data_IF_231799522325
#
_entry.id   IF_231799522325
#
_cell.length_a   1.000
_cell.length_b   1.000
_cell.length_c   1.000
_cell.angle_alpha   90.00
_cell.angle_beta   90.00
_cell.angle_gamma   90.00
#
_symmetry.space_group_name_H-M   'P 1'
#
loop_
_entity.id
_entity.type
_entity.pdbx_description
1 polymer ?
#
# COMPACT_ATOMS: atom_id res chain seq x y z
N UNK A 1 31.04 2.77 -19.61
CA UNK A 1 31.84 0.97 -18.73
C UNK A 1 30.69 1.33 -17.38
N UNK A 2 29.84 -0.18 -17.56
CA UNK A 2 29.07 -0.59 -16.73
C UNK A 2 29.98 -0.85 -15.44
N UNK A 3 30.24 -0.43 -13.64
CA UNK A 3 30.67 -0.74 -12.97
C UNK A 3 30.21 -2.24 -12.65
N UNK A 4 31.14 -3.48 -13.24
CA UNK A 4 30.23 -4.59 -12.65
C UNK A 4 30.33 -4.62 -10.94
N UNK A 5 29.23 -4.35 -10.20
CA UNK A 5 29.02 -5.00 -8.74
C UNK A 5 28.72 -6.03 -8.53
N UNK A 6 28.94 -6.43 -7.55
CA UNK A 6 28.46 -8.11 -6.72
C UNK A 6 26.99 -7.74 -6.11
N UNK A 7 26.42 -8.72 -6.10
CA UNK A 7 24.98 -8.79 -5.70
C UNK A 7 24.39 -8.42 -4.58
N UNK A 8 25.63 -7.89 -3.32
CA UNK A 8 25.58 -7.93 -1.72
C UNK A 8 25.96 -6.33 -1.73
N UNK A 9 27.04 -6.07 -3.00
CA UNK A 9 27.31 -3.97 -2.86
C UNK A 9 25.64 -3.36 -3.25
N UNK A 10 25.06 -4.33 -4.49
CA UNK A 10 23.79 -4.01 -5.00
C UNK A 10 22.66 -3.88 -3.60
N UNK A 11 22.45 -4.81 -3.29
CA UNK A 11 21.72 -5.07 -2.80
C UNK A 11 21.83 -3.96 -1.40
N UNK A 12 22.81 -3.83 -0.52
CA UNK A 12 23.66 -2.75 0.14
C UNK A 12 22.94 -1.61 -0.17
N UNK A 13 23.40 -1.05 -1.74
CA UNK A 13 23.31 0.20 -2.11
C UNK A 13 21.38 0.50 -2.62
N UNK A 14 21.02 -0.45 -2.28
CA UNK A 14 19.25 -0.17 -1.99
C UNK A 14 18.85 0.25 -0.72
N UNK A 15 19.13 0.33 0.02
CA UNK A 15 19.65 0.60 1.12
C UNK A 15 18.82 -0.67 2.55
N UNK A 16 18.94 -1.92 2.20
CA UNK A 16 18.40 -3.03 2.84
C UNK A 16 18.65 -2.90 4.29
N UNK A 17 18.08 -2.41 4.99
CA UNK A 17 18.18 -2.80 6.79
C UNK A 17 17.45 -3.97 6.54
N UNK A 18 18.01 -4.84 7.67
CA UNK A 18 17.62 -5.93 8.23
C UNK A 18 17.36 -5.80 9.71
N UNK A 19 16.36 -6.14 10.28
CA UNK A 19 16.09 -5.30 11.87
C UNK A 19 16.91 -6.13 12.67
N UNK A 20 17.89 -5.98 12.57
CA UNK A 20 18.92 -6.18 14.13
C UNK A 20 18.90 -4.47 14.68
N UNK A 21 18.39 -4.48 15.31
CA UNK A 21 18.38 -3.05 15.99
C UNK A 21 19.79 -1.79 15.62
N UNK A 22 19.24 -1.11 14.41
CA UNK A 22 20.27 -0.41 13.90
C UNK A 22 20.16 0.71 14.95
N UNK A 23 21.19 0.37 15.80
CA UNK A 23 21.53 2.21 16.56
C UNK A 23 22.88 2.43 15.65
N UNK A 24 21.90 3.26 14.69
CA UNK A 24 22.49 4.09 13.54
C UNK A 24 22.30 5.29 13.62
N UNK A 25 22.85 5.79 14.46
CA UNK A 25 22.84 7.87 14.09
C UNK A 25 22.01 8.09 14.28
N UNK A 26 21.22 8.16 15.28
CA UNK A 26 20.26 9.24 15.49
C UNK A 26 20.92 10.59 16.78
N UNK A 27 21.96 10.89 15.89
CA UNK A 27 22.85 12.09 16.42
C UNK A 27 22.01 13.61 15.96
N UNK A 28 21.20 14.06 16.61
CA UNK A 28 20.79 14.85 17.05
C UNK A 28 19.72 15.33 16.09
N UNK A 29 18.35 15.49 17.04
CA UNK A 29 17.33 15.93 17.12
C UNK A 29 16.37 15.92 18.44
N UNK A 30 17.40 15.97 19.79
CA UNK A 30 17.08 16.57 21.02
C UNK A 30 16.63 17.95 20.80
N UNK A 31 15.47 18.17 20.51
CA UNK A 31 15.06 19.38 20.55
C UNK A 31 14.19 19.45 21.74
N UNK A 32 15.26 20.47 22.84
CA UNK A 32 14.22 20.59 24.07
C UNK A 32 12.92 20.77 24.07
N UNK A 33 12.04 20.34 25.27
CA UNK A 33 10.46 20.52 24.44
C UNK A 33 10.54 22.30 25.17
N UNK A 34 10.65 22.81 23.89
CA UNK A 34 9.85 24.34 23.23
C UNK A 34 8.42 24.19 24.25
N UNK A 35 8.22 25.13 25.17
CA UNK A 35 6.88 24.90 25.00
C UNK A 35 5.97 25.40 24.41
N UNK A 36 4.91 24.73 24.48
CA UNK A 36 3.99 23.77 22.86
C UNK A 36 3.56 25.86 23.13
N UNK A 37 3.80 26.42 22.06
CA UNK A 37 3.05 27.60 21.10
C UNK A 37 1.43 27.02 21.83
N UNK A 38 1.08 27.93 22.05
CA UNK A 38 -0.90 28.18 22.18
C UNK A 38 -0.88 27.56 21.04
N UNK A 39 -1.59 26.61 20.23
CA UNK A 39 -2.33 26.40 18.79
C UNK A 39 -3.18 27.68 18.89
N UNK A 40 -2.60 27.98 17.57
CA UNK A 40 -3.34 29.41 17.07
C UNK A 40 -4.44 28.92 16.82
N UNK A 41 -6.03 29.10 16.81
CA UNK A 41 -7.25 28.76 16.98
C UNK A 41 -7.53 28.74 14.74
N UNK A 42 -8.48 28.60 14.75
CA UNK A 42 -9.14 28.31 12.75
C UNK A 42 -9.10 29.95 13.18
N UNK A 43 -8.72 30.36 11.70
CA UNK A 43 -9.23 31.79 11.39
C UNK A 43 -10.62 31.92 10.69
N UNK A 44 -11.06 33.31 10.85
CA UNK A 44 -12.40 33.69 9.98
C UNK A 44 -13.48 32.60 10.09
N UNK A 45 -14.44 32.66 9.50
CA UNK A 45 -15.78 31.89 9.29
C UNK A 45 -15.61 30.37 8.44
N UNK A 46 -15.91 29.85 9.61
CA UNK A 46 -15.74 28.07 9.24
C UNK A 46 -17.17 27.95 9.48
N UNK A 47 -18.13 27.15 8.25
CA UNK A 47 -19.45 26.44 8.18
C UNK A 47 -19.20 25.35 9.28
N UNK A 48 -20.79 25.58 10.03
CA UNK A 48 -21.40 24.86 10.60
C UNK A 48 -21.91 23.23 9.88
N UNK A 49 -22.01 23.46 8.76
CA UNK A 49 -22.53 22.31 8.21
C UNK A 49 -21.32 21.22 7.88
N UNK A 50 -22.26 20.09 8.09
CA UNK A 50 -20.94 18.76 7.84
C UNK A 50 -20.24 18.76 6.91
N UNK A 51 -18.71 18.30 6.97
CA UNK A 51 -17.99 17.95 5.80
C UNK A 51 -18.03 16.77 5.58
N UNK A 52 -18.73 16.20 4.17
CA UNK A 52 -19.18 14.73 3.79
C UNK A 52 -17.99 14.23 2.98
N UNK A 53 -18.14 13.08 3.30
CA UNK A 53 -16.55 11.74 2.91
C UNK A 53 -17.53 11.24 2.07
N UNK A 54 -16.98 10.70 0.78
CA UNK A 54 -17.54 9.54 0.07
C UNK A 54 -16.76 8.60 0.60
N UNK A 55 -17.18 7.37 1.14
CA UNK A 55 -16.12 6.02 1.40
C UNK A 55 -16.52 4.90 0.41
N UNK A 56 -15.75 4.59 -0.66
CA UNK A 56 -15.82 3.38 -1.54
C UNK A 56 -14.88 2.12 -0.75
N UNK A 57 -15.67 1.24 -0.86
CA UNK A 57 -14.73 -0.32 -0.51
C UNK A 57 -16.05 -1.37 0.16
N UNK A 58 -14.91 -2.69 -0.28
CA UNK A 58 -15.42 -3.99 -0.23
C UNK A 58 -16.69 -4.05 0.98
N UNK A 59 -17.64 -4.45 1.25
CA UNK A 59 -18.04 -4.44 2.10
C UNK A 59 -19.10 -5.85 2.28
N UNK A 60 -18.97 -6.55 0.81
CA UNK A 60 -19.33 -7.65 -0.08
C UNK A 60 -18.32 -8.45 -0.31
N UNK A 61 -18.66 -10.20 -0.84
CA UNK A 61 -17.52 -11.05 -1.29
C UNK A 61 -16.18 -10.77 -0.42
N UNK A 62 -15.29 -11.80 -1.19
CA UNK A 62 -13.76 -12.48 -0.63
C UNK A 62 -13.03 -11.24 -0.70
N UNK A 63 -13.18 -10.07 -1.19
CA UNK A 63 -12.56 -9.03 -1.01
C UNK A 63 -13.15 -8.17 0.37
N UNK A 64 -14.27 -8.32 1.36
CA UNK A 64 -14.61 -7.65 2.34
C UNK A 64 -13.59 -7.96 3.18
N UNK A 65 -12.58 -8.50 3.75
CA UNK A 65 -11.47 -9.14 4.23
C UNK A 65 -10.57 -7.46 4.28
N UNK A 66 -10.02 -7.44 3.17
CA UNK A 66 -9.88 -5.80 3.27
C UNK A 66 -10.73 -4.88 3.19
N UNK A 67 -11.84 -4.93 2.86
CA UNK A 67 -12.79 -3.57 2.48
C UNK A 67 -13.34 -2.94 4.19
N UNK A 68 -13.82 -3.91 4.97
CA UNK A 68 -14.30 -3.73 6.37
C UNK A 68 -13.09 -3.07 6.87
N UNK A 69 -11.97 -3.40 7.58
CA UNK A 69 -10.43 -2.80 7.90
C UNK A 69 -10.89 -1.62 6.79
N UNK A 70 -10.72 -1.29 5.47
CA UNK A 70 -10.31 -0.07 5.36
C UNK A 70 -11.42 1.03 5.79
N UNK A 71 -12.77 0.80 5.77
CA UNK A 71 -13.95 1.41 6.32
C UNK A 71 -13.52 1.37 7.75
N UNK A 72 -12.91 1.00 8.32
CA UNK A 72 -12.95 0.89 9.87
C UNK A 72 -11.49 2.28 10.43
N UNK A 73 -11.01 2.07 9.72
CA UNK A 73 -9.71 2.85 9.36
C UNK A 73 -10.00 4.83 9.24
N UNK A 74 -10.98 4.92 8.23
CA UNK A 74 -11.83 5.88 7.99
C UNK A 74 -12.54 6.30 9.33
N UNK A 75 -13.19 5.34 9.65
CA UNK A 75 -14.56 6.06 10.67
C UNK A 75 -13.51 6.26 12.06
N UNK A 76 -12.51 5.07 12.36
CA UNK A 76 -11.57 5.87 13.66
C UNK A 76 -11.17 7.41 13.31
N UNK A 77 -10.15 7.72 12.33
CA UNK A 77 -9.85 8.69 12.19
C UNK A 77 -10.82 9.83 11.99
N UNK A 78 -12.49 9.83 11.08
CA UNK A 78 -13.66 10.62 11.54
C UNK A 78 -13.70 10.68 12.70
N UNK A 79 -13.97 9.27 13.51
CA UNK A 79 -14.30 9.61 15.08
C UNK A 79 -13.36 10.55 16.08
N UNK A 80 -12.37 10.33 15.61
CA UNK A 80 -11.17 11.21 16.34
C UNK A 80 -11.53 12.76 15.78
N UNK A 81 -11.59 13.02 14.90
CA UNK A 81 -11.46 14.38 14.63
C UNK A 81 -12.91 14.94 14.77
N UNK A 82 -13.98 14.27 14.64
CA UNK A 82 -14.77 14.49 15.45
C UNK A 82 -14.54 15.02 17.03
N UNK A 83 -14.26 14.22 17.71
CA UNK A 83 -14.01 14.42 18.73
C UNK A 83 -13.58 15.85 19.60
N UNK A 84 -12.38 16.19 18.41
CA UNK A 84 -12.01 17.20 18.70
C UNK A 84 -12.48 18.46 18.64
N UNK A 85 -14.08 18.36 17.50
CA UNK A 85 -15.17 19.22 17.32
C UNK A 85 -15.30 19.50 15.80
N UNK A 86 -14.58 18.86 14.96
CA UNK A 86 -14.66 18.61 13.76
C UNK A 86 -13.57 18.93 13.05
N UNK A 87 -13.65 19.39 11.54
CA UNK A 87 -12.34 19.79 11.02
C UNK A 87 -12.49 21.19 11.39
N UNK A 88 -11.43 21.95 11.72
CA UNK A 88 -11.01 23.14 12.03
C UNK A 88 -11.85 23.46 13.51
N UNK A 89 -12.38 22.22 13.96
CA UNK A 89 -13.11 23.02 15.23
C UNK A 89 -14.82 22.93 15.08
N UNK A 90 -15.01 22.60 14.13
CA UNK A 90 -16.14 23.40 13.96
C UNK A 90 -17.20 22.37 12.73
N UNK A 91 -16.65 21.40 11.89
CA UNK A 91 -17.23 21.47 10.64
C UNK A 91 -17.29 19.30 10.97
N UNK A 92 -18.16 18.79 11.42
CA UNK A 92 -18.19 17.18 11.70
C UNK A 92 -18.12 16.66 10.28
N UNK A 93 -17.20 15.73 10.56
CA UNK A 93 -16.51 14.76 9.50
C UNK A 93 -18.34 13.78 9.43
N UNK A 94 -19.39 13.34 8.31
CA UNK A 94 -20.04 12.82 7.87
C UNK A 94 -19.66 11.93 6.72
N UNK A 95 -19.51 10.14 6.69
CA UNK A 95 -19.82 9.86 5.92
C UNK A 95 -20.92 9.26 4.83
N UNK A 96 -20.86 9.41 3.59
CA UNK A 96 -21.47 8.67 2.81
C UNK A 96 -20.32 7.16 2.45
N UNK A 97 -21.56 6.24 2.55
CA UNK A 97 -20.46 4.62 1.79
C UNK A 97 -20.89 4.35 0.82
N UNK A 98 -20.19 3.81 0.24
CA UNK A 98 -21.09 2.19 -1.17
C UNK A 98 -19.96 1.34 -1.22
N UNK A 99 -20.64 0.12 -1.63
CA UNK A 99 -19.87 -0.99 -1.97
C UNK A 99 -19.31 -1.09 -3.15
N UNK A 100 -17.79 -1.51 -2.90
CA UNK A 100 -16.91 -1.31 -4.40
C UNK A 100 -17.23 -2.91 -5.08
N UNK A 101 -17.96 -4.24 -4.30
CA UNK A 101 -18.43 -5.28 -5.38
C UNK A 101 -19.38 -5.33 -6.27
N UNK A 102 -20.21 -4.04 -6.18
CA UNK A 102 -21.00 -3.77 -7.32
C UNK A 102 -20.72 -3.50 -8.74
N UNK A 103 -18.52 -4.11 -9.15
CA UNK A 103 -18.03 -3.74 -10.25
C UNK A 103 -17.52 -2.26 -10.59
N UNK A 104 -16.87 -2.28 -11.48
CA UNK A 104 -16.17 -1.24 -11.93
C UNK A 104 -17.17 0.00 -12.68
N UNK A 105 -18.10 -0.20 -13.43
CA UNK A 105 -19.19 0.70 -13.99
C UNK A 105 -19.76 1.41 -13.41
N UNK A 106 -20.33 -0.11 -12.01
CA UNK A 106 -21.23 0.76 -10.87
C UNK A 106 -20.46 1.47 -10.12
N UNK A 107 -19.44 1.29 -9.91
CA UNK A 107 -18.77 2.03 -9.05
C UNK A 107 -18.54 3.59 -9.71
N UNK A 108 -18.63 3.62 -11.26
CA UNK A 108 -18.01 5.16 -11.51
C UNK A 108 -19.60 5.84 -11.56
N UNK A 109 -20.59 5.24 -11.83
CA UNK A 109 -22.12 5.53 -11.13
C UNK A 109 -21.94 6.14 -10.10
N UNK A 110 -21.90 5.46 -9.19
CA UNK A 110 -21.76 5.46 -7.73
C UNK A 110 -21.02 6.58 -7.28
N UNK A 111 -19.85 6.95 -7.58
CA UNK A 111 -18.87 8.24 -7.81
C UNK A 111 -19.55 9.46 -7.98
N UNK A 112 -19.84 9.20 -9.11
CA UNK A 112 -20.75 10.77 -9.59
C UNK A 112 -22.42 10.69 -8.72
N UNK A 113 -22.81 10.06 -8.46
CA UNK A 113 -24.12 9.86 -7.39
C UNK A 113 -23.47 10.86 -6.25
N UNK A 114 -22.61 10.33 -5.83
CA UNK A 114 -22.21 10.44 -4.56
C UNK A 114 -21.89 12.50 -4.58
N UNK A 115 -21.08 12.84 -5.41
CA UNK A 115 -20.51 13.74 -5.71
C UNK A 115 -22.03 14.83 -6.04
N UNK A 116 -22.75 14.54 -7.12
CA UNK A 116 -23.70 15.28 -8.10
C UNK A 116 -25.11 14.85 -6.94
N UNK A 117 -25.67 13.91 -6.38
CA UNK A 117 -26.78 14.12 -4.86
C UNK A 117 -26.48 13.93 -4.09
N UNK A 118 -25.00 13.48 -3.46
CA UNK A 118 -24.76 13.57 -1.96
C UNK A 118 -24.40 15.32 -1.23
N UNK A 119 -23.69 15.66 -2.28
CA UNK A 119 -22.74 16.71 -2.27
C UNK A 119 -21.74 16.52 -1.51
N UNK A 120 -21.07 15.19 -1.37
CA UNK A 120 -19.73 14.79 -1.10
C UNK A 120 -18.54 16.20 -1.18
N UNK A 121 -17.94 16.65 -0.24
CA UNK A 121 -16.61 17.09 -0.20
C UNK A 121 -15.19 16.76 -0.59
N UNK A 122 -15.46 15.38 -0.08
CA UNK A 122 -14.45 14.84 -0.11
C UNK A 122 -14.28 13.34 -0.64
N UNK A 123 -13.48 12.64 -1.60
CA UNK A 123 -14.20 11.12 -1.73
C UNK A 123 -12.40 10.65 -1.51
N UNK A 124 -12.61 9.06 -0.84
CA UNK A 124 -11.20 8.48 -0.64
C UNK A 124 -12.49 6.87 -0.41
N UNK A 125 -10.95 5.51 0.23
CA UNK A 125 -11.07 4.21 0.02
C UNK A 125 -11.22 3.82 -1.06
N UNK A 126 -11.53 2.65 -1.44
CA UNK A 126 -10.95 1.90 -2.83
C UNK A 126 -9.98 0.77 -2.52
N UNK A 127 -10.42 -0.31 -2.68
CA UNK A 127 -9.05 -1.21 -2.38
C UNK A 127 -8.73 -1.77 -4.40
N UNK A 128 -9.72 -1.99 -5.09
CA UNK A 128 -9.16 -2.65 -6.24
C UNK A 128 -8.28 -2.03 -6.88
N UNK A 129 -7.25 -2.30 -7.44
CA UNK A 129 -6.65 -1.66 -8.18
C UNK A 129 -7.12 -1.53 -10.04
N UNK A 130 -8.24 -2.42 -10.04
CA UNK A 130 -9.05 -2.29 -11.37
C UNK A 130 -9.61 -0.86 -11.58
N UNK A 131 -10.16 -0.30 -9.93
CA UNK A 131 -11.21 0.80 -10.07
C UNK A 131 -10.54 2.07 -10.12
N UNK A 132 -9.24 2.31 -9.15
CA UNK A 132 -8.38 3.84 -9.41
C UNK A 132 -8.71 4.31 -10.71
N UNK A 133 -7.72 3.73 -11.40
CA UNK A 133 -7.81 3.98 -13.05
C UNK A 133 -8.66 4.52 -13.98
N UNK A 134 -10.10 3.69 -13.53
CA UNK A 134 -11.47 4.01 -13.77
C UNK A 134 -12.29 5.26 -12.97
N UNK A 135 -11.86 5.38 -11.81
CA UNK A 135 -12.61 6.34 -10.89
C UNK A 135 -11.52 7.91 -10.66
N UNK A 136 -10.15 7.44 -11.09
CA UNK A 136 -9.29 8.93 -11.22
C UNK A 136 -9.77 9.97 -11.72
N UNK A 137 -10.25 9.58 -13.49
CA UNK A 137 -10.45 10.59 -14.42
C UNK A 137 -11.84 11.21 -14.05
N UNK A 138 -12.79 10.60 -13.69
CA UNK A 138 -14.21 10.89 -13.21
C UNK A 138 -14.26 11.72 -11.90
N UNK A 139 -13.01 11.54 -10.75
CA UNK A 139 -12.97 12.60 -9.86
C UNK A 139 -12.32 14.14 -10.37
N UNK A 140 -11.22 14.02 -11.72
CA UNK A 140 -10.93 15.21 -11.84
C UNK A 140 -11.78 15.71 -12.89
N UNK A 141 -12.94 15.12 -13.37
CA UNK A 141 -14.13 15.62 -14.09
C UNK A 141 -15.04 16.40 -13.11
N UNK A 142 -15.00 15.46 -12.22
CA UNK A 142 -16.06 16.25 -11.36
C UNK A 142 -15.44 17.07 -10.42
N UNK A 143 -14.33 17.25 -10.53
CA UNK A 143 -13.98 18.27 -9.36
C UNK A 143 -13.80 17.96 -8.08
N UNK A 144 -13.47 16.68 -7.70
CA UNK A 144 -14.16 16.22 -6.52
C UNK A 144 -12.67 15.94 -5.77
N UNK A 145 -12.17 16.54 -4.67
CA UNK A 145 -10.81 16.04 -3.65
C UNK A 145 -10.70 15.10 -3.53
N UNK A 146 -9.86 13.87 -3.75
CA UNK A 146 -9.99 13.03 -3.39
C UNK A 146 -8.35 12.02 -3.18
N UNK A 147 -8.46 11.07 -2.15
CA UNK A 147 -7.41 10.58 -1.95
C UNK A 147 -7.64 9.12 -1.93
N UNK A 148 -7.04 8.63 -2.83
CA UNK A 148 -7.69 6.95 -2.46
C UNK A 148 -6.79 6.31 -1.60
N UNK A 149 -7.46 5.56 -0.68
CA UNK A 149 -6.46 4.97 0.72
C UNK A 149 -5.25 3.65 0.01
N UNK A 150 -6.04 2.94 -0.96
CA UNK A 150 -5.53 1.85 -1.70
C UNK A 150 -5.38 1.56 -3.39
N UNK A 151 -6.22 0.54 -3.90
CA UNK A 151 -5.80 0.40 -5.48
C UNK A 151 -4.53 0.83 -6.06
N UNK A 152 -3.31 0.30 -5.53
CA UNK A 152 -1.83 0.61 -5.48
C UNK A 152 -1.40 0.65 -7.35
N UNK A 153 -2.27 0.61 -7.52
CA UNK A 153 -1.82 0.01 -9.51
C UNK A 153 -0.91 1.31 -10.08
N UNK A 154 -0.16 1.13 -10.43
CA UNK A 154 0.98 1.88 -11.34
C UNK A 154 0.12 2.88 -12.27
N UNK A 155 -0.67 2.36 -13.04
CA UNK A 155 -1.61 3.06 -14.28
C UNK A 155 -2.44 3.77 -13.88
N UNK A 156 -2.76 4.37 -12.58
CA UNK A 156 -3.21 5.58 -11.92
C UNK A 156 -2.78 6.72 -12.07
N UNK A 157 -1.35 6.65 -11.93
CA UNK A 157 -0.55 7.77 -12.56
C UNK A 157 0.42 8.19 -13.89
N UNK A 158 0.58 6.86 -14.34
CA UNK A 158 0.76 6.61 -15.50
C UNK A 158 0.60 6.76 -16.78
N UNK A 159 -0.89 6.73 -16.52
CA UNK A 159 -1.84 6.24 -17.90
C UNK A 159 -3.02 7.22 -17.34
N UNK A 160 -3.74 6.78 -16.17
CA UNK A 160 -5.06 7.43 -16.19
C UNK A 160 -5.28 8.95 -15.93
N UNK A 161 -4.38 9.28 -15.40
CA UNK A 161 -4.21 10.62 -15.00
C UNK A 161 -3.04 11.02 -14.62
N UNK A 162 -2.13 11.25 -15.47
CA UNK A 162 -0.98 11.53 -15.89
C UNK A 162 -0.53 12.81 -15.22
N UNK A 163 -1.60 13.64 -15.28
CA UNK A 163 -1.59 15.35 -14.66
C UNK A 163 -2.29 15.51 -13.69
N UNK A 164 -2.16 14.64 -12.44
CA UNK A 164 -3.49 14.97 -11.44
C UNK A 164 -3.14 16.18 -10.94
N UNK A 165 -4.74 16.60 -10.51
CA UNK A 165 -4.95 17.67 -10.08
C UNK A 165 -5.96 18.00 -8.51
N UNK A 166 -6.80 16.74 -8.76
CA UNK A 166 -7.83 16.25 -7.23
C UNK A 166 -7.58 15.53 -7.04
N UNK A 167 -7.17 14.76 -7.53
CA UNK A 167 -7.02 13.10 -7.20
C UNK A 167 -5.08 12.88 -6.26
N UNK A 168 -5.22 12.41 -5.69
CA UNK A 168 -3.61 11.82 -4.58
C UNK A 168 -4.42 10.35 -4.40
N UNK A 169 -2.86 10.15 -3.92
CA UNK A 169 -3.46 8.66 -3.10
C UNK A 169 -2.23 8.00 -2.09
N UNK A 170 -2.32 7.53 -1.06
CA UNK A 170 -1.75 7.71 0.19
C UNK A 170 -1.08 6.27 0.60
N UNK A 171 -1.55 5.23 -0.30
CA UNK A 171 -0.45 3.86 0.03
C UNK A 171 0.26 3.82 -0.94
N UNK A 172 1.36 2.97 -0.87
CA UNK A 172 2.50 2.59 -1.78
C UNK A 172 1.95 2.41 -3.33
N UNK A 173 2.84 2.86 -3.95
CA UNK A 173 3.13 2.18 -5.13
C UNK A 173 3.02 0.45 -5.51
N UNK A 174 1.97 -0.04 -6.20
CA UNK A 174 2.26 -1.50 -6.78
C UNK A 174 3.98 -1.83 -7.09
N UNK A 175 3.84 -0.64 -8.10
CA UNK A 175 6.03 -1.55 -8.46
C UNK A 175 6.76 -2.16 -7.11
N UNK A 176 6.63 -1.40 -5.55
CA UNK A 176 6.89 -1.16 -4.49
C UNK A 176 7.27 -2.54 -4.35
N UNK A 177 5.64 -3.29 -4.39
CA UNK A 177 5.40 -5.17 -4.00
C UNK A 177 6.10 -5.43 -4.90
N UNK A 178 6.41 -5.70 -6.16
CA UNK A 178 7.28 -6.85 -6.72
C UNK A 178 8.83 -6.38 -6.52
N UNK A 179 9.18 -5.25 -5.90
CA UNK A 179 10.54 -4.70 -6.16
C UNK A 179 11.15 -5.06 -5.04
N UNK A 180 10.42 -5.43 -4.01
CA UNK A 180 11.05 -5.48 -2.60
C UNK A 180 10.50 -7.18 -2.40
N UNK A 181 10.07 -7.34 -3.01
CA UNK A 181 9.86 -9.15 -2.90
C UNK A 181 11.12 -9.77 -3.43
N UNK A 182 11.33 -9.49 -5.13
CA UNK A 182 12.53 -9.46 -5.42
C UNK A 182 14.02 -9.22 -4.83
N UNK A 183 14.03 -8.28 -4.04
CA UNK A 183 14.74 -8.02 -3.30
C UNK A 183 15.57 -8.80 -1.75
N UNK A 184 14.17 -9.29 -1.62
CA UNK A 184 13.83 -10.32 -0.21
C UNK A 184 14.51 -11.60 -0.65
N UNK A 185 13.84 -12.27 -1.73
CA UNK A 185 14.27 -13.62 -2.48
C UNK A 185 15.67 -13.24 -3.06
N UNK A 186 16.29 -12.36 -3.41
CA UNK A 186 17.54 -12.54 -3.99
C UNK A 186 18.49 -12.91 -2.92
N UNK A 187 17.98 -12.12 -1.73
CA UNK A 187 18.97 -12.03 -0.40
C UNK A 187 19.25 -13.08 0.17
N UNK A 188 18.08 -13.71 0.45
CA UNK A 188 17.27 -14.74 1.57
C UNK A 188 17.77 -16.07 0.87
N UNK A 189 17.58 -16.66 -0.91
CA UNK A 189 17.55 -17.33 -1.38
C UNK A 189 18.17 -17.06 -2.49
N UNK A 190 19.61 -16.93 -2.37
CA UNK A 190 20.31 -16.29 -3.64
C UNK A 190 20.58 -17.70 -4.74
N UNK A 191 20.27 -18.95 -4.22
CA UNK A 191 20.31 -20.42 -4.98
C UNK A 191 19.05 -20.39 -6.25
N UNK A 192 18.05 -19.47 -6.35
CA UNK A 192 17.00 -19.83 -7.12
C UNK A 192 16.81 -19.30 -8.16
N UNK A 193 16.75 -20.16 -9.23
CA UNK A 193 17.15 -19.68 -10.72
C UNK A 193 16.03 -20.13 -11.49
N UNK A 194 14.54 -20.90 -10.93
CA UNK A 194 13.34 -21.71 -11.58
C UNK A 194 12.26 -21.14 -10.64
N UNK A 195 11.59 -20.06 -11.08
CA UNK A 195 10.43 -19.47 -10.87
C UNK A 195 9.15 -19.83 -11.13
N UNK A 196 8.11 -20.50 -10.42
CA UNK A 196 6.83 -20.08 -11.09
C UNK A 196 6.22 -18.87 -10.12
N UNK A 197 4.75 -18.77 -10.82
CA UNK A 197 3.92 -17.72 -9.90
C UNK A 197 2.79 -17.85 -9.98
N UNK A 198 1.75 -17.45 -9.55
CA UNK A 198 0.40 -17.29 -9.63
C UNK A 198 -0.49 -15.96 -8.61
N UNK A 199 -0.60 -15.24 -10.33
CA UNK A 199 -1.39 -14.08 -9.82
C UNK A 199 -2.47 -13.38 -10.30
N UNK A 200 -3.35 -12.80 -9.80
CA UNK A 200 -4.53 -12.60 -10.37
C UNK A 200 -4.67 -11.82 -11.71
N UNK A 201 -5.67 -12.23 -12.11
CA UNK A 201 -5.43 -11.79 -13.80
C UNK A 201 -6.23 -10.40 -13.93
N UNK A 202 -5.38 -9.51 -13.81
CA UNK A 202 -5.67 -7.91 -13.82
C UNK A 202 -4.62 -7.33 -13.42
N UNK A 203 -4.99 -5.62 -13.43
CA UNK A 203 -3.67 -4.86 -13.50
C UNK A 203 -2.82 -4.61 -12.25
N UNK A 204 -3.39 -5.67 -11.46
CA UNK A 204 -2.48 -5.66 -10.21
C UNK A 204 -1.45 -7.08 -9.90
N UNK A 205 -2.29 -7.87 -10.56
CA UNK A 205 -1.66 -9.02 -10.62
C UNK A 205 -0.41 -9.39 -11.69
N UNK A 206 -1.01 -8.41 -12.89
CA UNK A 206 0.24 -8.08 -13.90
C UNK A 206 1.70 -7.21 -13.32
N UNK A 207 0.82 -5.94 -12.63
CA UNK A 207 1.78 -4.79 -12.37
C UNK A 207 2.52 -5.33 -11.56
N UNK A 208 2.42 -6.55 -9.99
CA UNK A 208 3.22 -7.05 -8.89
C UNK A 208 4.28 -7.84 -9.73
N UNK A 209 3.59 -8.71 -10.78
CA UNK A 209 5.01 -9.93 -11.35
C UNK A 209 5.75 -9.17 -12.13
N UNK A 210 5.39 -8.45 -13.21
CA UNK A 210 6.13 -7.18 -13.63
C UNK A 210 7.61 -6.78 -13.42
N UNK A 211 7.19 -6.24 -12.11
CA UNK A 211 8.05 -5.35 -11.66
C UNK A 211 9.04 -6.66 -10.57
N UNK A 212 7.97 -7.65 -10.06
CA UNK A 212 9.41 -8.64 -9.40
C UNK A 212 10.12 -9.26 -10.31
N UNK A 213 9.88 -9.25 -11.70
CA UNK A 213 10.28 -9.95 -12.86
C UNK A 213 11.19 -9.02 -13.40
N UNK A 214 11.06 -7.84 -14.02
CA UNK A 214 12.28 -7.00 -14.18
C UNK A 214 13.61 -6.46 -13.03
N UNK A 215 13.18 -6.83 -11.45
CA UNK A 215 14.11 -6.50 -10.31
C UNK A 215 14.86 -7.67 -10.36
N UNK A 216 14.28 -8.89 -9.75
CA UNK A 216 14.50 -10.48 -10.03
C UNK A 216 16.16 -10.63 -11.48
N UNK A 217 15.81 -10.33 -12.60
CA UNK A 217 16.39 -10.46 -13.71
C UNK A 217 17.96 -9.69 -13.47
N UNK A 218 17.79 -8.40 -12.83
CA UNK A 218 18.95 -7.27 -12.13
C UNK A 218 19.31 -8.12 -11.22
N UNK A 219 19.34 -8.83 -10.29
CA UNK A 219 19.67 -9.48 -8.85
C UNK A 219 19.94 -10.79 -9.34
N UNK A 220 19.28 -11.69 -10.14
CA UNK A 220 19.52 -12.67 -9.91
C UNK A 220 19.57 -13.23 -11.60
N UNK A 221 20.53 -12.77 -12.33
CA UNK A 221 20.13 -12.83 -14.06
C UNK A 221 20.04 -14.01 -14.44
N UNK A 222 19.92 -15.43 -13.85
CA UNK A 222 20.05 -16.76 -14.34
C UNK A 222 18.57 -16.93 -14.36
N UNK A 223 18.01 -16.13 -13.42
CA UNK A 223 16.65 -17.05 -13.08
C UNK A 223 15.31 -16.79 -14.63
N UNK A 224 14.71 -18.11 -14.08
CA UNK A 224 13.89 -18.25 -15.49
C UNK A 224 12.17 -18.32 -14.92
N UNK A 225 11.44 -17.58 -15.51
CA UNK A 225 10.12 -17.82 -15.20
C UNK A 225 9.36 -19.48 -16.30
N UNK A 226 8.79 -20.83 -15.36
CA UNK A 226 9.21 -22.03 -15.95
C UNK A 226 7.53 -22.30 -15.76
N UNK A 227 7.09 -21.60 -14.81
CA UNK A 227 5.20 -21.44 -15.11
C UNK A 227 4.50 -20.41 -14.47
N UNK A 228 3.41 -19.95 -15.16
CA UNK A 228 2.35 -19.21 -15.05
C UNK A 228 1.19 -19.44 -14.36
N UNK A 229 0.48 -18.83 -13.17
CA UNK A 229 -1.11 -19.22 -13.18
C UNK A 229 -1.67 -17.74 -12.73
N UNK A 230 -2.45 -17.74 -13.90
CA UNK A 230 -3.26 -16.31 -13.75
C UNK A 230 -4.73 -17.01 -13.23
N UNK A 231 -5.39 -16.88 -12.48
CA UNK A 231 -6.55 -16.88 -11.80
C UNK A 231 -7.56 -15.40 -11.91
N UNK A 232 -8.85 -15.55 -12.01
CA UNK A 232 -9.54 -14.26 -12.03
C UNK A 232 -9.97 -14.22 -10.71
N UNK A 233 -9.83 -12.98 -10.30
CA UNK A 233 -10.66 -12.10 -9.58
C UNK A 233 -11.82 -12.97 -8.72
N UNK A 234 -11.90 -13.41 -7.09
CA UNK A 234 -13.17 -14.59 -6.96
C UNK A 234 -12.60 -15.92 -6.76
N UNK A 235 -11.42 -16.36 -7.80
CA UNK A 235 -11.55 -17.50 -7.80
C UNK A 235 -11.27 -18.71 -6.59
N UNK A 236 -12.25 -19.37 -6.29
CA UNK A 236 -12.09 -20.40 -5.32
C UNK A 236 -11.65 -21.70 -5.40
N UNK A 237 -11.09 -22.33 -6.24
CA UNK A 237 -10.55 -23.57 -6.78
C UNK A 237 -9.30 -23.24 -7.52
N UNK A 238 -8.13 -23.45 -7.03
CA UNK A 238 -6.74 -23.02 -7.41
C UNK A 238 -5.98 -24.09 -7.86
N UNK A 239 -6.79 -25.50 -8.03
CA UNK A 239 -6.07 -26.68 -8.03
C UNK A 239 -5.32 -27.05 -9.23
N UNK A 240 -5.67 -26.11 -10.02
CA UNK A 240 -5.00 -26.47 -11.76
C UNK A 240 -4.03 -25.26 -11.91
N UNK A 241 -3.59 -24.56 -11.04
CA UNK A 241 -2.63 -23.26 -10.84
C UNK A 241 -1.26 -24.02 -10.25
N UNK A 242 -1.83 -24.44 -8.69
CA UNK A 242 -1.20 -25.33 -8.04
C UNK A 242 -0.65 -26.43 -8.22
N UNK A 243 -1.44 -27.42 -9.17
CA UNK A 243 -0.71 -28.37 -9.98
C UNK A 243 -0.07 -28.49 -10.71
N UNK A 244 -0.12 -26.98 -12.06
CA UNK A 244 0.66 -26.64 -12.81
C UNK A 244 2.18 -26.73 -12.29
N UNK A 245 1.93 -25.53 -11.35
CA UNK A 245 3.44 -24.81 -10.90
C UNK A 245 4.19 -25.98 -10.13
N UNK A 246 3.64 -27.12 -9.58
CA UNK A 246 4.27 -27.89 -9.05
C UNK A 246 4.79 -28.93 -10.18
N UNK A 247 3.73 -29.21 -11.27
CA UNK A 247 4.78 -30.02 -11.99
C UNK A 247 5.74 -29.23 -13.00
N UNK A 248 5.85 -28.24 -13.19
CA UNK A 248 6.81 -27.69 -13.20
C UNK A 248 8.51 -27.12 -12.74
N UNK A 249 8.56 -28.08 -11.65
CA UNK A 249 9.53 -28.34 -10.57
C UNK A 249 10.48 -26.57 -10.57
N UNK A 250 9.93 -26.00 -10.05
CA UNK A 250 10.61 -24.34 -9.62
C UNK A 250 11.24 -24.68 -8.51
N UNK A 251 12.13 -23.51 -8.69
CA UNK A 251 12.94 -23.23 -7.00
C UNK A 251 11.67 -22.45 -6.29
N UNK A 252 11.00 -21.42 -6.56
CA UNK A 252 10.33 -20.48 -5.98
C UNK A 252 8.89 -20.42 -6.31
N UNK A 253 7.73 -20.60 -6.12
CA UNK A 253 6.74 -19.91 -6.56
C UNK A 253 6.69 -18.67 -5.76
N UNK A 254 6.13 -17.81 -6.45
CA UNK A 254 5.99 -16.21 -6.30
C UNK A 254 4.55 -15.82 -6.44
N UNK A 255 3.63 -15.34 -5.58
CA UNK A 255 2.37 -15.25 -5.54
C UNK A 255 1.99 -13.76 -5.11
N UNK A 256 1.23 -13.11 -5.86
CA UNK A 256 0.18 -11.76 -5.83
C UNK A 256 -1.30 -11.80 -5.39
N UNK A 257 -1.87 -13.29 -5.09
CA UNK A 257 -3.19 -13.46 -4.44
C UNK A 257 -3.29 -13.00 -3.32
N UNK A 258 -4.61 -12.40 -3.30
CA UNK A 258 -4.88 -11.72 -1.90
C UNK A 258 -6.21 -11.76 -1.60
N UNK A 259 -6.44 -11.48 -0.46
CA UNK A 259 -7.72 -11.13 0.29
C UNK A 259 -8.36 -12.90 0.66
N UNK A 260 -9.90 -13.11 0.61
CA UNK A 260 -10.10 -14.61 0.51
C UNK A 260 -9.34 -15.53 -0.53
N UNK A 261 -9.17 -14.96 -2.01
CA UNK A 261 -8.78 -15.66 -2.73
C UNK A 261 -7.29 -15.91 -2.02
N UNK A 262 -6.50 -15.68 -1.83
CA UNK A 262 -5.36 -16.42 -0.74
C UNK A 262 -5.50 -17.16 0.23
N UNK A 263 -6.46 -16.87 1.03
CA UNK A 263 -6.54 -18.16 2.10
C UNK A 263 -7.30 -19.14 1.61
N UNK A 264 -8.07 -19.06 0.61
CA UNK A 264 -8.42 -20.40 -0.42
C UNK A 264 -7.28 -21.55 -0.89
N UNK A 265 -6.19 -20.33 -1.55
CA UNK A 265 -5.15 -21.01 -2.41
C UNK A 265 -4.10 -21.46 -1.30
N UNK A 266 -3.35 -20.62 -0.31
CA UNK A 266 -2.94 -21.43 0.29
C UNK A 266 -3.36 -22.55 0.87
N UNK A 267 -4.30 -23.03 1.45
CA UNK A 267 -5.21 -23.68 2.42
C UNK A 267 -5.21 -25.54 1.14
N UNK A 268 -5.38 -24.83 0.11
CA UNK A 268 -4.87 -26.13 -1.24
C UNK A 268 -3.76 -26.03 -0.77
N UNK A 269 -2.71 -25.33 -1.40
CA UNK A 269 -1.12 -25.58 -1.67
C UNK A 269 -0.71 -26.46 -0.21
N UNK A 270 -1.09 -26.31 1.02
CA UNK A 270 -0.83 -26.89 2.02
C UNK A 270 -1.56 -28.32 1.87
N UNK A 271 -2.51 -29.09 1.24
CA UNK A 271 -3.11 -29.79 1.16
C UNK A 271 -2.76 -30.75 -0.18
N UNK A 272 -1.85 -30.14 -1.07
CA UNK A 272 -1.07 -30.76 -2.18
C UNK A 272 0.75 -30.83 -1.91
N UNK A 273 1.03 -30.37 -0.75
CA UNK A 273 2.25 -30.51 -0.43
C UNK A 273 3.68 -29.46 -0.59
N UNK A 274 2.56 -28.28 -1.73
CA UNK A 274 3.67 -27.29 -2.16
C UNK A 274 4.59 -26.50 -1.63
N UNK A 275 4.33 -26.37 -0.44
CA UNK A 275 5.51 -25.32 0.07
C UNK A 275 6.83 -26.29 0.84
N UNK A 276 6.56 -27.83 0.82
CA UNK A 276 7.55 -29.09 1.04
C UNK A 276 8.43 -29.11 -0.47
N UNK A 277 7.83 -28.50 -1.88
CA UNK A 277 8.45 -28.94 -2.67
C UNK A 277 9.40 -27.88 -3.15
N UNK A 278 9.21 -26.69 -2.66
CA UNK A 278 9.19 -25.28 -3.01
C UNK A 278 9.60 -23.71 -2.20
N UNK A 279 10.22 -23.20 -2.51
CA UNK A 279 10.15 -21.64 -1.69
C UNK A 279 9.01 -21.30 -1.89
N UNK A 280 8.62 -20.20 -1.11
CA UNK A 280 7.31 -19.17 -1.26
C UNK A 280 7.76 -17.92 -1.11
N UNK A 281 7.33 -16.91 -1.78
CA UNK A 281 7.00 -15.79 -1.64
C UNK A 281 5.67 -15.20 -1.81
N UNK A 282 5.24 -14.20 -1.43
CA UNK A 282 4.30 -13.60 -1.43
C UNK A 282 4.29 -12.18 -1.27
N UNK A 283 3.80 -11.25 -2.29
CA UNK A 283 3.85 -9.34 -2.15
C UNK A 283 2.76 -9.41 -1.27
N UNK A 284 1.80 -10.14 -0.78
CA UNK A 284 0.75 -9.66 0.11
C UNK A 284 0.30 -10.57 0.76
N UNK A 285 0.16 -11.37 1.33
CA UNK A 285 0.25 -12.42 2.16
C UNK A 285 -0.52 -12.21 3.33
N UNK A 286 0.45 -11.37 4.12
CA UNK A 286 0.36 -10.93 5.52
C UNK A 286 0.13 -9.27 5.33
N UNK A 287 -0.48 -8.70 4.69
CA UNK A 287 -0.99 -7.64 4.17
C UNK A 287 -2.82 -7.88 4.55
N UNK A 288 -3.28 -8.89 4.35
CA UNK A 288 -4.41 -9.12 4.80
C UNK A 288 -4.64 -8.88 6.40
N UNK A 289 -6.02 -8.71 6.71
CA UNK A 289 -6.31 -8.89 8.23
C UNK A 289 -6.02 -9.99 8.99
N UNK A 290 -4.78 -9.73 9.82
CA UNK A 290 -4.26 -10.69 10.38
C UNK A 290 -4.82 -12.00 10.98
N UNK A 291 -5.99 -12.11 11.57
CA UNK A 291 -6.93 -13.07 11.98
C UNK A 291 -7.13 -13.82 10.74
N UNK A 292 -7.36 -13.52 9.32
CA UNK A 292 -7.60 -14.53 8.29
C UNK A 292 -6.45 -15.33 8.07
N UNK A 293 -5.45 -15.34 8.30
CA UNK A 293 -4.35 -16.31 8.27
C UNK A 293 -3.94 -16.87 9.64
N UNK A 294 -4.36 -18.19 9.95
CA UNK A 294 -4.23 -19.50 10.88
C UNK A 294 -2.76 -19.19 10.86
N UNK A 295 -2.49 -20.49 12.48
CA UNK A 295 -1.33 -20.67 12.61
C UNK A 295 -0.58 -22.23 11.69
N UNK A 296 -1.54 -22.67 10.40
CA UNK A 296 -1.28 -23.93 9.65
C UNK A 296 -0.38 -23.14 8.36
N UNK A 297 -0.14 -21.63 7.99
CA UNK A 297 0.58 -20.65 7.26
C UNK A 297 1.56 -21.39 7.56
N UNK A 298 2.76 -21.83 6.23
CA UNK A 298 3.84 -22.02 6.60
C UNK A 298 5.16 -21.36 6.77
N UNK A 299 5.77 -21.34 7.75
CA UNK A 299 6.77 -20.48 8.77
C UNK A 299 7.95 -20.52 7.70
N UNK A 300 8.51 -19.28 7.46
CA UNK A 300 9.87 -18.50 7.10
C UNK A 300 9.47 -18.51 5.53
N UNK A 301 8.19 -18.29 5.40
CA UNK A 301 7.83 -18.21 3.78
C UNK A 301 8.55 -16.49 3.97
N UNK A 302 8.23 -15.99 2.93
CA UNK A 302 8.45 -14.30 2.39
C UNK A 302 7.12 -13.34 2.99
N UNK A 303 6.64 -13.05 3.46
CA UNK A 303 5.24 -12.48 3.57
C UNK A 303 5.36 -11.29 3.59
N UNK A 304 4.87 -10.61 2.10
CA UNK A 304 4.50 -9.61 1.74
C UNK A 304 3.52 -9.00 2.57
N UNK A 305 3.44 -7.28 3.06
CA UNK A 305 2.60 -6.43 3.59
C UNK A 305 2.30 -5.31 2.46
N UNK A 306 2.03 -5.64 1.48
CA UNK A 306 1.58 -5.13 0.12
C UNK A 306 2.58 -3.56 -0.02
N UNK A 307 4.11 -4.02 0.86
CA UNK A 307 4.97 -3.27 0.62
C UNK A 307 4.55 -1.47 1.26
N UNK A 308 3.36 -1.57 2.70
CA UNK A 308 3.03 -0.41 3.11
C UNK A 308 3.10 -0.41 4.88
N UNK A 309 2.10 -1.61 5.26
CA UNK A 309 2.32 -1.25 6.94
C UNK A 309 2.04 -2.51 7.71
N UNK A 310 2.28 -2.69 8.63
CA UNK A 310 2.16 -4.12 9.22
C UNK A 310 2.13 -3.95 10.50
N UNK A 311 0.98 -4.19 11.53
CA UNK A 311 0.62 -3.43 12.60
C UNK A 311 1.68 -3.40 13.66
N UNK A 312 3.07 -4.40 13.81
CA UNK A 312 4.37 -4.94 14.77
C UNK A 312 5.27 -3.44 13.92
N UNK A 313 4.49 -3.08 13.23
CA UNK A 313 6.07 -2.69 12.38
C UNK A 313 5.75 -1.33 11.95
N UNK A 314 6.24 0.14 12.40
CA UNK A 314 7.86 0.27 12.73
C UNK A 314 7.47 -0.28 14.47
N UNK A 315 7.92 -0.70 15.08
CA UNK A 315 8.15 -1.17 16.72
C UNK A 315 7.50 0.15 17.89
N UNK A 316 7.08 -0.17 18.68
CA UNK A 316 5.92 0.43 19.16
C UNK A 316 7.44 1.84 20.38
N UNK A 317 8.54 1.27 20.52
CA UNK A 317 9.48 1.63 21.16
C UNK A 317 9.85 2.98 20.57
N UNK A 318 10.36 2.30 19.61
CA UNK A 318 11.12 3.35 18.26
C UNK A 318 9.73 4.42 18.01
N UNK A 319 8.68 4.41 17.38
CA UNK A 319 7.46 4.66 16.57
C UNK A 319 6.59 5.19 18.01
N UNK A 320 6.36 5.79 18.91
CA UNK A 320 5.60 5.68 19.20
C UNK A 320 3.76 5.49 18.64
N UNK A 321 3.75 6.63 17.53
CA UNK A 321 2.42 6.95 16.43
C UNK A 321 1.44 5.59 16.01
N UNK A 322 2.52 4.39 16.02
CA UNK A 322 1.88 3.29 15.35
C UNK A 322 1.40 2.66 16.49
N UNK A 323 2.15 2.30 17.86
CA UNK A 323 1.81 2.09 18.90
C UNK A 323 -0.04 2.11 19.52
N UNK A 324 0.58 3.82 19.26
CA UNK A 324 -0.73 4.47 19.74
C UNK A 324 -2.17 4.27 18.79
N UNK A 325 -1.68 3.77 17.44
CA UNK A 325 -3.01 4.17 16.44
C UNK A 325 -3.52 2.60 16.75
N UNK A 326 -2.39 1.63 17.28
CA UNK A 326 -2.56 -0.03 17.29
C UNK A 326 -3.74 -0.22 18.43
N UNK A 327 -3.21 0.52 19.64
CA UNK A 327 -3.85 0.17 20.83
C UNK A 327 -5.53 1.12 20.91
N UNK A 328 -5.64 2.17 20.38
CA UNK A 328 -6.83 2.77 19.57
C UNK A 328 -7.95 1.85 18.49
N UNK A 329 -7.58 1.57 17.84
CA UNK A 329 -7.74 0.15 16.89
C UNK A 329 -8.83 -0.58 17.39
N UNK A 330 -7.66 -1.42 17.90
CA UNK A 330 -7.95 -2.96 18.81
C UNK A 330 -9.28 -2.27 19.99
N UNK A 331 -8.77 -1.48 20.96
CA UNK A 331 -9.58 -0.95 21.59
C UNK A 331 -11.11 -0.63 20.59
N UNK A 332 -11.01 -0.17 20.07
CA UNK A 332 -12.58 0.33 19.16
C UNK A 332 -13.19 -0.76 18.53
N UNK A 333 -12.23 -1.70 17.55
CA UNK A 333 -13.00 -2.69 16.62
C UNK A 333 -12.53 -4.20 17.31
N UNK A 334 -11.87 -4.36 18.23
CA UNK A 334 -11.23 -6.39 19.22
C UNK A 334 -10.35 -6.45 17.73
N UNK A 335 -9.70 -6.47 17.03
CA UNK A 335 -9.29 -6.81 15.98
C UNK A 335 -7.75 -5.63 15.89
N UNK A 336 -6.65 -6.49 15.14
CA UNK A 336 -5.67 -5.57 14.77
C UNK A 336 -5.91 -4.68 13.30
N UNK A 337 -5.03 -4.02 13.12
CA UNK A 337 -5.20 -3.51 12.27
C UNK A 337 -4.63 -3.73 10.89
N UNK A 338 -4.93 -3.71 9.51
CA UNK A 338 -3.81 -4.46 8.11
C UNK A 338 -3.29 -2.18 7.72
N UNK A 339 -3.12 -2.58 6.33
CA UNK A 339 -2.43 -1.67 5.62
C UNK A 339 -3.79 -0.63 5.02
N UNK A 340 -4.81 -1.66 4.93
CA UNK A 340 -6.23 -0.73 3.77
C UNK A 340 -6.72 0.00 5.44
N UNK A 341 -6.61 -0.83 6.80
CA UNK A 341 -6.74 0.70 7.83
C UNK A 341 -6.19 1.72 8.09
N UNK A 342 -4.66 1.81 7.93
CA UNK A 342 -4.16 2.36 8.22
C UNK A 342 -4.07 3.60 7.14
N UNK A 343 -3.99 2.92 5.84
CA UNK A 343 -4.41 3.49 4.75
C UNK A 343 -5.39 4.88 4.77
N UNK A 344 -6.05 3.97 5.02
CA UNK A 344 -7.50 5.15 5.14
C UNK A 344 -7.70 5.94 6.27
N UNK A 345 -7.14 5.62 7.68
CA UNK A 345 -6.79 6.66 8.73
C UNK A 345 -5.74 7.51 8.12
N UNK A 346 -5.05 7.19 8.04
CA UNK A 346 -3.97 8.30 7.01
C UNK A 346 -4.34 9.28 6.51
N UNK A 347 -5.07 9.09 5.61
CA UNK A 347 -5.74 9.75 4.20
C UNK A 347 -6.65 10.88 5.04
N UNK A 348 -7.52 10.23 6.14
CA UNK A 348 -8.22 11.71 6.70
C UNK A 348 -7.27 12.29 7.26
N UNK A 349 -5.81 12.02 7.96
CA UNK A 349 -5.32 12.83 8.22
C UNK A 349 -4.45 13.79 7.72
N UNK A 350 -4.27 13.18 6.58
CA UNK A 350 -3.64 14.12 5.09
C UNK A 350 -4.54 15.30 5.10
N UNK A 351 -5.67 14.93 4.77
CA UNK A 351 -6.88 15.95 4.54
C UNK A 351 -6.87 17.06 5.92
N UNK A 352 -7.15 16.64 6.97
CA UNK A 352 -7.20 18.07 8.12
C UNK A 352 -6.01 18.23 8.23
N UNK A 353 -4.79 17.89 7.92
CA UNK A 353 -3.37 18.64 8.00
C UNK A 353 -3.35 19.65 6.96
N UNK A 354 -4.14 19.13 5.60
CA UNK A 354 -3.91 20.54 4.40
C UNK A 354 -5.22 21.74 4.52
N UNK A 355 -6.50 20.86 5.30
CA UNK A 355 -7.49 22.25 5.87
C UNK A 355 -6.72 23.36 6.89
N UNK A 356 -5.95 22.54 8.06
CA UNK A 356 -5.67 23.29 8.66
C UNK A 356 -4.71 24.50 8.50
N UNK A 357 -4.01 23.85 6.86
CA UNK A 357 -2.59 24.96 7.20
C UNK A 357 -3.35 25.41 6.07
N UNK A 358 -3.95 25.54 4.75
CA UNK A 358 -4.66 26.03 4.28
C UNK A 358 -5.76 27.26 4.54
N UNK A 359 -6.10 26.97 6.03
CA UNK A 359 -6.98 27.65 6.86
C UNK A 359 -6.19 28.70 6.81
N UNK A 360 -4.64 28.87 7.75
CA UNK A 360 -3.95 29.67 8.70
C UNK A 360 -3.74 30.67 7.18
N UNK A 361 -3.69 30.19 6.15
CA UNK A 361 -3.66 31.19 4.72
C UNK A 361 -4.60 31.97 4.01
N UNK A 362 -5.53 31.42 4.55
CA UNK A 362 -7.15 31.90 3.73
C UNK A 362 -7.63 32.89 4.55
N UNK A 363 -7.70 32.43 5.68
CA UNK A 363 -8.37 33.04 6.98
C UNK A 363 -10.14 32.81 7.08
N UNK A 364 -10.18 31.21 6.88
CA UNK A 364 -11.38 30.77 6.73
C UNK A 364 -11.90 29.58 6.24
N UNK A 365 -13.09 28.85 6.08
CA UNK A 365 -12.86 27.89 5.24
C UNK A 365 -12.24 27.66 3.70
N UNK A 366 -11.37 26.87 3.39
CA UNK A 366 -10.07 27.14 2.80
C UNK A 366 -10.92 26.24 1.63
N UNK A 367 -10.70 27.37 0.45
CA UNK A 367 -11.17 26.50 -1.33
C UNK A 367 -10.20 25.06 -1.76
N UNK A 368 -11.15 24.65 -2.30
CA UNK A 368 -10.58 23.08 -2.22
C UNK A 368 -9.13 23.11 -2.78
N UNK A 369 -8.90 24.13 -4.03
CA UNK A 369 -7.12 24.55 -4.84
C UNK A 369 -6.44 25.17 -4.04
N UNK A 370 -6.66 25.66 -2.60
CA UNK A 370 -5.67 26.00 -1.45
C UNK A 370 -5.65 24.70 -0.65
N UNK A 371 -6.42 23.75 -0.58
CA UNK A 371 -6.38 22.36 0.15
C UNK A 371 -5.50 21.67 -0.46
N UNK A 372 -5.48 21.75 -1.93
CA UNK A 372 -4.65 21.06 -3.15
C UNK A 372 -3.20 21.26 -2.62
N UNK A 373 -2.82 22.69 -2.64
CA UNK A 373 -1.52 23.32 -2.75
C UNK A 373 -1.23 22.81 -1.53
N UNK A 374 -2.07 22.52 -0.50
CA UNK A 374 -1.27 21.98 0.71
C UNK A 374 -1.08 20.36 0.96
N UNK A 375 -1.58 19.83 -0.18
CA UNK A 375 -1.39 18.54 -0.01
C UNK A 375 -0.27 18.33 -0.78
N UNK A 376 0.10 18.95 -1.92
CA UNK A 376 1.44 18.72 -2.68
C UNK A 376 2.37 18.99 -1.74
N UNK A 377 3.17 17.81 -1.75
CA UNK A 377 4.60 18.02 -1.06
C UNK A 377 4.36 17.92 0.80
N UNK A 378 2.98 17.62 1.28
CA UNK A 378 3.01 17.57 2.34
C UNK A 378 4.13 16.03 2.83
N UNK A 379 4.18 16.38 3.97
CA UNK A 379 5.34 15.46 4.60
C UNK A 379 4.55 15.55 5.69
N UNK A 380 3.76 14.38 6.43
CA UNK A 380 3.61 13.95 7.54
C UNK A 380 4.14 12.47 8.46
N UNK A 381 3.91 12.53 9.98
CA UNK A 381 4.12 11.03 10.34
C UNK A 381 2.59 10.28 10.71
N UNK A 382 3.18 8.97 10.34
CA UNK A 382 1.71 8.23 10.60
C UNK A 382 2.16 6.92 10.95
N UNK A 383 0.56 6.04 11.19
CA UNK A 383 1.05 4.45 11.99
C UNK A 383 2.21 4.16 11.01
N UNK A 384 2.59 4.02 9.72
CA UNK A 384 3.44 3.61 9.08
C UNK A 384 5.00 4.04 8.73
N UNK A 385 4.85 4.96 9.33
CA UNK A 385 6.02 6.09 9.49
C UNK A 385 5.89 7.25 9.07
N UNK A 386 7.04 7.94 8.05
CA UNK A 386 7.05 9.26 7.76
C UNK A 386 6.18 8.99 5.84
N UNK A 387 5.31 10.18 5.86
CA UNK A 387 4.88 9.83 4.32
C UNK A 387 4.97 10.62 3.89
N UNK A 388 5.59 11.17 2.59
CA UNK A 388 5.54 12.55 1.65
C UNK A 388 4.94 12.32 0.52
N UNK A 389 3.85 13.07 0.16
CA UNK A 389 3.47 13.52 -0.93
C UNK A 389 3.68 14.20 -2.24
N UNK A 390 4.52 13.21 -3.03
CA UNK A 390 4.88 13.46 -4.46
C UNK A 390 4.19 15.21 -5.29
N UNK A 391 4.90 16.19 -5.63
CA UNK A 391 3.88 16.99 -6.04
C UNK A 391 4.20 17.03 -7.48
N UNK A 392 4.72 15.90 -8.32
CA UNK A 392 4.64 15.35 -9.66
C UNK A 392 3.72 14.43 -10.17
N UNK A 393 3.52 14.27 -9.39
CA UNK A 393 2.20 12.67 -9.26
C UNK A 393 1.23 12.52 -8.25
N UNK A 394 0.99 13.61 -7.56
CA UNK A 394 0.50 13.02 -6.07
C UNK A 394 0.40 11.61 -5.52
N UNK A 395 1.62 10.74 -5.88
CA UNK A 395 1.35 10.03 -5.29
C UNK A 395 2.41 10.11 -3.65
N UNK A 396 1.94 10.11 -3.02
CA UNK A 396 2.26 9.65 -1.65
C UNK A 396 3.24 8.49 -0.88
N UNK A 397 4.42 8.28 -0.97
CA UNK A 397 5.92 7.65 -0.91
C UNK A 397 6.06 7.47 0.91
N UNK A 398 6.12 6.33 1.42
CA UNK A 398 6.79 5.61 2.62
C UNK A 398 7.53 4.28 2.24
N UNK A 399 8.61 4.17 3.21
CA UNK A 399 9.57 3.16 3.47
C UNK A 399 8.77 1.80 3.03
N UNK A 400 9.21 0.97 2.17
CA UNK A 400 8.36 -0.68 1.78
C UNK A 400 9.14 -1.28 2.52
N UNK A 401 8.36 -2.39 2.97
CA UNK A 401 8.58 -3.07 4.53
C UNK A 401 7.64 -4.54 3.91
N UNK A 402 8.69 -5.63 4.11
CA UNK A 402 8.35 -6.83 3.82
C UNK A 402 8.80 -7.52 4.73
N UNK A 403 8.60 -9.27 5.19
CA UNK A 403 9.19 -10.15 6.03
C UNK A 403 8.98 -11.30 6.01
N UNK A 404 9.41 -11.76 6.72
CA UNK A 404 9.49 -14.05 6.89
C UNK A 404 8.20 -13.88 8.43
N UNK A 405 7.59 -15.18 7.59
CA UNK A 405 6.24 -15.48 8.23
C UNK A 405 6.59 -16.56 9.28
N UNK A 406 6.23 -16.43 10.58
CA UNK A 406 6.59 -17.01 11.86
C UNK A 406 5.33 -17.32 12.97
N UNK A 407 5.29 -17.94 13.16
CA UNK A 407 3.90 -18.80 14.59
C UNK A 407 4.93 -17.52 15.96
N UNK A 408 3.75 -16.81 16.51
CA UNK A 408 4.75 -16.52 18.08
C UNK A 408 3.36 -17.07 19.08
N UNK A 409 3.73 -17.32 20.51
CA UNK A 409 3.37 -17.40 21.20
C UNK A 409 1.57 -16.18 21.21
N UNK A 410 2.20 -15.23 21.63
CA UNK A 410 1.60 -14.53 21.62
C UNK A 410 0.53 -13.43 20.58
N UNK A 411 0.25 -14.91 19.57
CA UNK A 411 -0.88 -14.36 18.77
C UNK A 411 -1.68 -15.99 18.50
N UNK A 412 -2.66 -16.07 18.16
CA UNK A 412 -3.44 -16.86 17.39
C UNK A 412 -3.41 -16.91 15.61
N UNK A 413 -2.96 -16.17 15.43
CA UNK A 413 -2.56 -16.39 14.00
C UNK A 413 -1.08 -16.18 13.73
N UNK A 414 -0.64 -16.73 12.60
CA UNK A 414 0.74 -15.85 11.86
C UNK A 414 1.43 -14.60 11.77
N UNK A 415 2.14 -14.29 12.11
CA UNK A 415 2.84 -12.66 12.06
C UNK A 415 4.37 -12.70 11.22
N UNK A 416 4.67 -11.29 10.93
CA UNK A 416 6.14 -11.34 10.98
C UNK A 416 6.67 -11.53 11.30
N UNK A 417 8.21 -11.76 11.02
CA UNK A 417 9.19 -12.63 12.30
C UNK A 417 10.00 -10.76 12.39
N UNK A 418 10.03 -10.19 13.56
CA UNK A 418 10.88 -8.99 13.99
C UNK A 418 11.56 -8.67 13.66
N UNK A 419 12.73 -10.23 14.00
CA UNK A 419 14.35 -10.13 13.58
C UNK A 419 14.30 -10.21 12.36
N UNK A 420 13.28 -10.52 11.21
CA UNK A 420 13.91 -10.92 10.14
C UNK A 420 12.66 -9.89 8.91
N UNK A 421 12.13 -8.79 9.75
CA UNK A 421 11.66 -7.19 8.59
C UNK A 421 12.34 -6.64 7.56
N UNK A 422 12.38 -6.86 6.61
CA UNK A 422 13.06 -6.02 5.83
C UNK A 422 12.51 -4.79 5.04
N UNK A 423 13.14 -3.37 5.51
CA UNK A 423 12.86 -1.93 5.06
C UNK A 423 13.62 -1.50 3.75
N UNK A 424 13.10 -1.21 2.87
CA UNK A 424 13.78 0.08 1.71
C UNK A 424 12.83 1.23 1.45
N UNK A 425 13.97 2.50 1.38
CA UNK A 425 13.80 3.54 1.05
C UNK A 425 12.47 3.62 0.05
N UNK A 426 12.07 4.00 -0.05
CA UNK A 426 10.81 3.50 -1.47
C UNK A 426 11.42 4.23 -3.09
N UNK A 427 12.51 5.52 -2.68
CA UNK A 427 13.07 6.42 -3.98
C UNK A 427 14.17 5.05 -4.47
N UNK A 428 14.38 4.10 -3.60
CA UNK A 428 15.55 3.26 -4.16
C UNK A 428 15.13 2.05 -4.95
N UNK A 429 13.60 1.91 -5.28
CA UNK A 429 12.40 0.46 -5.50
C UNK A 429 11.87 1.21 -6.77
N UNK A 430 11.41 2.74 -6.87
CA UNK A 430 10.29 3.25 -7.53
C UNK A 430 11.36 4.42 -8.37
N UNK A 431 10.47 5.18 -9.94
CA UNK A 431 11.10 5.69 -10.59
C UNK A 431 11.38 7.15 -10.09
N UNK A 432 12.22 8.04 -10.08
CA UNK A 432 12.33 9.18 -9.11
C UNK A 432 11.46 10.18 -10.02
N UNK A 433 11.26 11.22 -9.29
CA UNK A 433 10.41 12.47 -9.80
C UNK A 433 10.68 12.34 -11.25
N UNK A 434 10.03 13.33 -12.27
CA UNK A 434 10.21 13.49 -13.49
C UNK A 434 10.96 12.44 -14.48
N UNK A 435 10.84 11.18 -13.69
CA UNK A 435 11.13 10.25 -14.63
C UNK A 435 9.93 10.07 -16.41
N UNK A 436 10.58 9.61 -17.13
CA UNK A 436 9.54 9.81 -18.20
C UNK A 436 8.36 8.67 -18.09
N UNK A 437 7.08 9.43 -18.43
CA UNK A 437 6.39 8.60 -18.30
C UNK A 437 6.27 7.67 -19.53
N UNK A 438 5.47 6.42 -19.49
CA UNK A 438 5.38 5.61 -20.15
C UNK A 438 4.16 5.98 -21.39
N UNK A 439 4.17 5.26 -22.48
CA UNK A 439 2.64 5.81 -23.13
C UNK A 439 1.47 5.23 -22.62
N UNK A 440 0.40 5.67 -23.67
CA UNK A 440 -1.00 5.14 -22.75
C UNK A 440 -1.65 4.27 -22.58
N UNK A 441 -1.07 3.12 -23.85
CA UNK A 441 -1.58 2.13 -23.88
C UNK A 441 -1.32 1.24 -22.48
N UNK A 442 -2.64 0.35 -22.83
CA UNK A 442 -2.66 -0.82 -21.32
C UNK A 442 -1.23 -1.65 -21.74
N UNK A 443 -1.29 -1.55 -22.81
CA UNK A 443 0.43 -3.11 -22.80
C UNK A 443 1.19 -2.49 -22.70
N UNK A 444 1.69 -1.06 -22.56
CA UNK A 444 2.90 -0.44 -21.62
C UNK A 444 3.38 -0.60 -20.63
N UNK A 445 4.63 -0.89 -20.46
CA UNK A 445 4.76 -1.17 -19.19
C UNK A 445 4.97 0.15 -18.77
N UNK A 446 5.33 0.42 -17.10
CA UNK A 446 4.93 1.17 -15.84
C UNK A 446 6.56 1.91 -15.99
N UNK A 447 6.41 3.70 -15.72
CA UNK A 447 7.64 3.84 -15.71
C UNK A 447 8.78 3.63 -14.30
N UNK A 448 8.20 2.88 -13.43
CA UNK A 448 9.49 2.08 -12.62
C UNK A 448 9.87 0.96 -13.44
N UNK A 449 9.01 0.05 -14.05
CA UNK A 449 9.77 -1.38 -15.05
C UNK A 449 10.39 -0.37 -15.92
N UNK A 450 10.17 0.58 -16.47
CA UNK A 450 10.99 1.18 -17.81
C UNK A 450 12.69 1.78 -16.95
N UNK A 451 12.27 2.36 -15.24
CA UNK A 451 13.17 3.17 -14.74
C UNK A 451 14.41 1.93 -14.19
N UNK A 452 13.90 0.83 -13.79
CA UNK A 452 14.70 -0.26 -13.58
C UNK A 452 15.78 -1.02 -14.72
N UNK A 453 14.59 -1.41 -16.02
CA UNK A 453 15.19 -1.88 -16.72
C UNK A 453 16.11 -1.18 -17.85
N UNK A 454 16.30 0.13 -17.65
CA UNK A 454 17.55 0.92 -18.07
C UNK A 454 18.42 1.46 -17.21
N UNK A 455 18.01 1.29 -15.75
CA UNK A 455 19.20 1.74 -15.17
C UNK A 455 19.83 1.27 -13.88
N UNK A 456 19.03 0.32 -13.60
CA UNK A 456 19.76 -0.90 -12.34
C UNK A 456 20.70 -1.78 -12.91
N UNK A 457 21.96 -1.51 -12.60
CA UNK A 457 23.20 -2.80 -12.88
C UNK A 457 22.82 -4.48 -12.99
N UNK A 458 23.17 -5.12 -13.71
CA UNK A 458 23.47 -6.60 -13.11
C UNK A 458 23.99 -7.03 -12.33
N UNK A 459 23.67 -7.39 -11.06
CA UNK A 459 24.49 -7.96 -10.36
C UNK A 459 25.47 -8.96 -10.69
N UNK A 460 26.75 -9.50 -10.47
CA UNK A 460 27.48 -10.14 -10.59
C UNK A 460 27.54 -11.27 -9.77
N UNK A 461 27.21 -12.98 -10.43
CA UNK A 461 27.37 -14.40 -10.03
C UNK A 461 28.31 -14.11 -8.72
#
# INVERSE_FOLDING_TARGET
MTKNISRREFLDSLGLAVGAAATAGAAGYISSPKKAAAKEGPKGKIPSTPFKTGHMTFFTGPAAVLGEPTYKGHILAAEEINAEGGLLGKRKVETVRADEAAGTDANVKELRRMKLVENIDFFTGVVSSGNTPALGPVAEELGVLTIFSDGCTDFLFDKAVPNPKYVFRVTNIQSADGVICAAAVARAWPEVRKIAHIHPDYSYGRNAIDHFTVAIEKLLPDTKVVSEGWPKLGTTDFTTHITKAISAKPDLLVSGVWGGDYVAMYKQALGYGLFKKMKFASTISHGIAPHAIGKDHPQGTIAGVHANYYFTYPPGDQWPTNASFVKRYVKRWKEYPNFESEGAYVAMYMLKKAVERANKLAGGWPETEAIIGELEGLSITGPGGYYHIRPDNHQAYKDAVTGFSMNSPDYKFQILDPNRMIQIPIRSITAPPNWPKPGTSHNDPTATYNWIKKTWPKASA
#
